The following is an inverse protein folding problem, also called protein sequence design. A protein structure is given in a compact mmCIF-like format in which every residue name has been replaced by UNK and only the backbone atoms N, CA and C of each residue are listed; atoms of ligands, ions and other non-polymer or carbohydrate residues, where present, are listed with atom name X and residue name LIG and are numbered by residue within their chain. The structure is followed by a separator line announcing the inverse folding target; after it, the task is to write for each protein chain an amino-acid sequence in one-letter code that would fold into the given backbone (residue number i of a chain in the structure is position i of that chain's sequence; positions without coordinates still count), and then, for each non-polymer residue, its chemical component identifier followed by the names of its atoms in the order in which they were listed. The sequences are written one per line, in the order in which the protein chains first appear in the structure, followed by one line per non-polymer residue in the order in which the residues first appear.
data_IF_910152718730
#
_entry.id   IF_910152718730
#
_cell.length_a   1.000
_cell.length_b   1.000
_cell.length_c   1.000
_cell.angle_alpha   90.00
_cell.angle_beta   90.00
_cell.angle_gamma   90.00
#
_symmetry.space_group_name_H-M   'P 1'
#
loop_
_entity.id
_entity.type
_entity.pdbx_description
1 polymer ?
#
# COMPACT_ATOMS: atom_id res chain seq x y z
N UNK A 1 -6.54 41.03 -33.55
CA UNK A 1 -6.44 40.56 -32.89
C UNK A 1 -7.19 39.55 -31.92
N UNK A 2 -7.88 38.11 -33.09
CA UNK A 2 -9.79 38.18 -32.67
C UNK A 2 -9.61 37.54 -30.92
N UNK A 3 -10.94 37.86 -30.35
CA UNK A 3 -11.11 37.59 -29.35
C UNK A 3 -10.65 36.01 -28.99
N UNK A 4 -11.08 35.36 -29.99
CA UNK A 4 -11.75 33.74 -30.33
C UNK A 4 -10.10 33.01 -30.15
N UNK A 5 -9.29 33.81 -30.66
CA UNK A 5 -8.09 33.14 -30.88
C UNK A 5 -7.66 33.21 -29.32
N UNK A 6 -7.40 34.23 -28.70
CA UNK A 6 -7.01 33.89 -27.44
C UNK A 6 -7.99 33.05 -26.72
N UNK A 7 -9.04 32.81 -26.79
CA UNK A 7 -9.78 32.43 -25.81
C UNK A 7 -9.52 30.62 -25.58
N UNK A 8 -9.12 30.78 -27.37
CA UNK A 8 -8.80 28.92 -27.92
C UNK A 8 -7.22 28.73 -27.07
N UNK A 9 -6.27 29.71 -27.29
CA UNK A 9 -5.05 29.60 -26.59
C UNK A 9 -4.97 29.38 -25.19
N UNK A 10 -5.78 29.87 -24.05
CA UNK A 10 -6.08 29.86 -22.96
C UNK A 10 -6.67 28.30 -22.81
N UNK A 11 -7.73 27.94 -23.41
CA UNK A 11 -8.24 26.75 -22.97
C UNK A 11 -7.19 25.17 -23.12
N UNK A 12 -6.73 25.28 -24.21
CA UNK A 12 -5.49 24.48 -24.87
C UNK A 12 -4.77 24.67 -23.51
N UNK A 13 -4.29 25.82 -22.44
CA UNK A 13 -3.63 25.19 -21.41
C UNK A 13 -4.00 24.83 -20.34
N UNK A 14 -5.22 25.40 -19.95
CA UNK A 14 -6.07 24.26 -18.98
C UNK A 14 -6.32 23.02 -19.19
N UNK A 15 -6.35 22.59 -20.37
CA UNK A 15 -6.63 21.12 -20.84
C UNK A 15 -5.45 20.55 -20.91
N UNK A 16 -4.33 21.38 -20.94
CA UNK A 16 -2.72 20.47 -20.51
C UNK A 16 -2.72 20.32 -19.31
N UNK A 17 -2.79 21.60 -18.56
CA UNK A 17 -2.60 21.32 -17.06
C UNK A 17 -3.57 20.60 -16.01
N UNK A 18 -5.08 20.28 -16.49
CA UNK A 18 -5.78 19.09 -16.18
C UNK A 18 -5.51 17.79 -16.11
N UNK A 19 -4.78 17.65 -17.86
CA UNK A 19 -4.28 16.60 -18.48
C UNK A 19 -2.93 16.01 -17.35
N UNK A 20 -2.33 17.31 -17.28
CA UNK A 20 -0.40 16.74 -16.32
C UNK A 20 -1.19 16.02 -14.75
N UNK A 21 -2.08 17.07 -14.08
CA UNK A 21 -2.38 16.52 -12.94
C UNK A 21 -3.06 15.50 -13.00
N UNK A 22 -3.43 14.83 -14.32
CA UNK A 22 -4.61 13.27 -13.85
C UNK A 22 -3.30 12.84 -14.24
N UNK A 23 -2.26 13.17 -14.98
CA UNK A 23 -1.38 12.02 -15.19
C UNK A 23 -0.27 11.70 -14.19
N UNK A 24 -0.20 13.08 -13.27
CA UNK A 24 0.97 13.04 -12.36
C UNK A 24 0.14 11.83 -11.22
N UNK A 25 -1.24 11.80 -11.02
CA UNK A 25 -1.67 10.71 -9.48
C UNK A 25 -1.00 9.40 -9.71
N UNK A 26 -0.59 8.58 -10.08
CA UNK A 26 -0.28 7.41 -10.65
C UNK A 26 1.15 7.17 -10.24
N UNK A 27 1.89 8.69 -10.24
CA UNK A 27 3.33 8.30 -9.78
C UNK A 27 3.44 8.49 -8.61
N UNK A 28 3.01 9.82 -8.08
CA UNK A 28 2.80 9.91 -6.80
C UNK A 28 2.63 8.48 -5.93
N UNK A 29 1.21 8.00 -5.87
CA UNK A 29 1.31 6.38 -5.33
C UNK A 29 2.30 5.51 -5.28
N UNK A 30 2.91 5.16 -6.28
CA UNK A 30 3.83 4.48 -6.73
C UNK A 30 5.19 4.91 -6.20
N UNK A 31 5.50 6.22 -5.77
CA UNK A 31 6.57 6.39 -5.29
C UNK A 31 6.42 6.63 -3.74
N UNK A 32 5.17 6.77 -2.93
CA UNK A 32 4.89 5.89 -1.90
C UNK A 32 5.41 4.85 -1.50
N UNK A 33 4.93 3.56 -1.75
CA UNK A 33 5.38 2.35 -1.93
C UNK A 33 6.96 2.21 -1.86
N UNK A 34 7.62 2.84 -2.60
CA UNK A 34 9.34 2.54 -3.25
C UNK A 34 9.43 3.16 -2.05
N UNK A 35 9.61 4.58 -1.61
CA UNK A 35 9.82 4.87 -0.49
C UNK A 35 9.68 4.34 0.97
N UNK A 36 8.74 4.00 0.80
CA UNK A 36 8.26 2.99 2.30
C UNK A 36 8.96 1.58 2.59
N UNK A 37 9.01 1.21 1.52
CA UNK A 37 9.38 0.01 1.62
C UNK A 37 10.88 -0.01 1.54
N UNK A 38 11.70 0.71 0.62
CA UNK A 38 13.36 0.99 1.16
C UNK A 38 13.26 1.74 2.76
N UNK A 39 12.73 2.15 3.10
CA UNK A 39 13.01 3.11 4.50
C UNK A 39 12.81 2.09 5.48
N UNK A 40 11.45 1.12 5.67
CA UNK A 40 10.95 0.15 6.63
C UNK A 40 11.90 -1.54 6.39
N UNK A 41 12.52 -1.85 5.21
CA UNK A 41 13.04 -3.06 4.41
C UNK A 41 12.03 -3.90 4.10
N UNK A 42 11.16 -3.44 3.95
CA UNK A 42 9.57 -4.16 3.23
C UNK A 42 9.47 -4.01 1.94
N UNK A 43 9.24 -5.25 0.98
CA UNK A 43 8.87 -5.30 -0.04
C UNK A 43 7.71 -4.02 -0.86
N UNK A 44 7.63 -2.74 -1.58
CA UNK A 44 6.99 -1.97 -1.77
C UNK A 44 5.93 -3.18 -2.68
N UNK A 45 5.90 -4.10 -3.38
CA UNK A 45 4.85 -5.05 -3.61
C UNK A 45 3.95 -5.60 -2.59
N UNK A 46 4.72 -6.06 -1.49
CA UNK A 46 4.04 -6.57 -0.39
C UNK A 46 2.98 -5.42 0.37
N UNK A 47 3.34 -4.23 0.12
CA UNK A 47 3.21 -3.05 1.07
C UNK A 47 1.81 -2.67 -0.38
N UNK A 48 1.89 -2.48 -1.47
CA UNK A 48 0.84 -2.58 -2.38
C UNK A 48 -0.32 -3.99 -2.19
N UNK A 49 -0.07 -5.05 -1.94
CA UNK A 49 -0.68 -6.02 -1.59
C UNK A 49 -1.56 -5.92 -0.41
N UNK A 50 -0.90 -5.33 0.44
CA UNK A 50 -1.74 -4.94 2.24
C UNK A 50 -2.48 -4.00 1.49
N UNK A 51 -1.98 -2.69 1.50
CA UNK A 51 -3.15 -1.45 0.69
C UNK A 51 -4.17 -1.87 -0.24
N UNK A 52 -4.25 -2.61 -1.05
CA UNK A 52 -5.48 -3.39 -1.72
C UNK A 52 -6.08 -4.24 -1.31
N UNK A 53 -5.66 -4.66 -0.52
CA UNK A 53 -6.77 -5.92 0.77
C UNK A 53 -7.20 -5.14 1.41
N UNK A 54 -6.72 -4.05 2.54
CA UNK A 54 -6.99 -3.42 3.34
C UNK A 54 -8.46 -2.24 2.83
N UNK A 55 -8.01 -1.60 1.77
CA UNK A 55 -8.90 -0.44 1.53
C UNK A 55 -9.03 -0.40 -0.01
N UNK A 56 -8.75 -1.18 -0.57
CA UNK A 56 -8.81 -1.25 -2.41
C UNK A 56 -8.25 0.19 -2.75
N UNK A 57 -7.35 0.83 -1.79
CA UNK A 57 -6.29 2.54 -2.30
C UNK A 57 -7.06 3.21 -1.61
N UNK A 58 -7.74 3.17 -0.96
CA UNK A 58 -9.30 4.35 -0.62
C UNK A 58 -8.39 5.05 0.65
N UNK A 59 -7.90 5.88 0.75
CA UNK A 59 -7.10 6.84 1.57
C UNK A 59 -7.83 7.76 2.11
N UNK A 60 -9.41 7.60 2.12
CA UNK A 60 -10.02 7.95 2.88
C UNK A 60 -11.09 6.41 3.88
N UNK A 61 -10.99 5.56 3.91
CA UNK A 61 -11.54 4.87 4.06
C UNK A 61 -11.32 4.54 5.95
N UNK A 62 -12.43 4.26 6.41
CA UNK A 62 -12.92 4.23 7.71
C UNK A 62 -13.58 3.06 8.32
N UNK A 63 -13.20 2.04 9.03
CA UNK A 63 -13.89 0.83 9.40
C UNK A 63 -13.83 0.87 11.08
N UNK A 64 -15.20 1.01 11.61
CA UNK A 64 -14.88 0.58 12.97
C UNK A 64 -15.06 -1.05 13.31
N UNK A 65 -14.41 -1.06 14.67
CA UNK A 65 -14.63 -2.54 15.12
C UNK A 65 -15.61 -3.08 16.12
N UNK A 66 -15.74 -3.94 16.50
CA UNK A 66 -16.61 -4.54 17.15
C UNK A 66 -16.21 -4.18 19.19
N UNK A 67 -15.16 -3.74 19.27
CA UNK A 67 -13.97 -3.79 20.44
C UNK A 67 -13.96 -2.44 20.83
N UNK A 68 -14.42 -1.17 19.93
CA UNK A 68 -14.94 0.08 19.70
C UNK A 68 -13.59 0.84 19.07
N UNK A 69 -12.50 -0.02 18.82
CA UNK A 69 -12.02 0.59 18.22
C UNK A 69 -11.83 0.63 16.58
N UNK A 70 -11.21 1.47 15.60
CA UNK A 70 -11.46 1.76 14.39
C UNK A 70 -10.02 1.73 13.47
N UNK A 71 -10.38 1.60 12.40
CA UNK A 71 -9.21 1.79 11.18
C UNK A 71 -8.82 2.60 10.24
N UNK A 72 -7.97 3.00 10.02
CA UNK A 72 -8.18 4.16 8.81
C UNK A 72 -7.02 4.44 7.72
N UNK A 73 -7.47 4.73 6.44
CA UNK A 73 -6.80 4.97 5.74
C UNK A 73 -6.51 3.96 4.73
N UNK A 74 -5.29 4.42 3.86
CA UNK A 74 -4.68 2.92 2.89
C UNK A 74 -4.21 1.98 3.90
N UNK A 75 -3.83 1.84 4.32
CA UNK A 75 -3.43 0.66 4.98
C UNK A 75 -4.48 0.39 6.21
N UNK A 76 -5.50 1.00 6.64
CA UNK A 76 -6.46 0.67 7.89
C UNK A 76 -5.79 0.33 9.16
N UNK A 77 -5.01 2.05 9.43
CA UNK A 77 -4.01 2.18 10.73
C UNK A 77 -5.49 2.10 11.87
N UNK A 78 -5.11 0.43 12.92
CA UNK A 78 -6.13 0.34 13.80
C UNK A 78 -5.75 2.41 14.79
N UNK A 79 -6.53 2.48 15.27
CA UNK A 79 -6.42 3.12 16.59
C UNK A 79 -5.75 3.05 17.87
N UNK A 80 -5.60 1.65 18.18
CA UNK A 80 -4.99 1.60 19.11
C UNK A 80 -3.50 1.69 18.71
N UNK A 81 -2.88 2.13 17.56
CA UNK A 81 -1.64 2.92 17.80
C UNK A 81 -1.90 4.15 17.83
N UNK A 82 -2.94 4.76 18.64
CA UNK A 82 -2.68 6.45 18.90
C UNK A 82 -1.77 6.43 19.63
N UNK A 83 -1.53 5.78 20.97
CA UNK A 83 -0.68 5.97 21.85
C UNK A 83 0.61 5.97 21.46
N UNK A 84 1.61 5.21 20.51
CA UNK A 84 2.71 5.18 20.13
C UNK A 84 2.98 6.18 19.17
N UNK A 85 1.78 6.65 18.34
CA UNK A 85 2.20 7.82 17.17
C UNK A 85 2.17 8.87 17.60
N UNK A 86 1.15 9.40 18.81
CA UNK A 86 0.95 10.81 19.09
C UNK A 86 -0.38 11.72 18.35
N UNK A 87 -0.49 12.61 18.81
CA UNK A 87 -1.84 13.23 18.26
C UNK A 87 -1.57 13.80 16.91
N UNK A 88 0.17 13.99 16.50
CA UNK A 88 0.60 15.03 15.79
C UNK A 88 0.53 14.38 14.20
N UNK A 89 1.70 12.81 14.49
CA UNK A 89 1.32 12.17 13.69
C UNK A 89 -0.18 10.88 13.37
N UNK A 90 -0.74 10.97 14.19
CA UNK A 90 -2.41 10.66 13.75
C UNK A 90 -2.95 11.12 12.80
N UNK A 91 -2.51 12.45 13.08
CA UNK A 91 -3.26 13.65 12.33
C UNK A 91 -3.21 13.52 10.87
N UNK A 92 -1.35 13.08 10.87
CA UNK A 92 -1.35 12.92 9.33
C UNK A 92 -1.64 11.74 8.48
N UNK A 93 -2.28 10.83 9.57
CA UNK A 93 -2.51 9.40 8.53
C UNK A 93 -3.41 9.36 7.19
N UNK A 94 -4.43 11.17 6.94
CA UNK A 94 -5.39 10.68 5.96
C UNK A 94 -4.61 11.48 4.71
N UNK A 95 -3.19 11.76 4.89
CA UNK A 95 -1.99 11.75 3.81
C UNK A 95 -2.08 10.25 3.18
N UNK A 96 -2.07 9.74 2.03
CA UNK A 96 -2.03 8.65 1.30
C UNK A 96 -0.55 8.05 1.55
N UNK A 97 0.40 8.55 1.84
CA UNK A 97 1.90 8.19 1.51
C UNK A 97 2.48 8.38 3.09
N UNK A 98 1.73 8.84 3.85
CA UNK A 98 2.04 8.99 5.38
C UNK A 98 1.37 7.74 5.70
N UNK A 99 0.49 7.84 5.62
CA UNK A 99 -0.61 6.06 5.70
C UNK A 99 0.26 5.13 5.24
N UNK A 100 0.63 5.09 4.38
CA UNK A 100 1.78 3.94 3.80
C UNK A 100 2.95 3.80 4.79
N UNK A 101 3.75 4.89 4.59
CA UNK A 101 5.18 4.72 5.65
C UNK A 101 4.32 4.59 6.88
N UNK A 102 3.60 4.66 7.68
CA UNK A 102 3.33 4.27 8.86
C UNK A 102 2.97 2.86 8.63
N UNK A 103 1.99 2.22 7.73
CA UNK A 103 1.78 1.12 7.68
C UNK A 103 2.92 -0.02 7.98
N UNK A 104 3.61 0.36 6.61
CA UNK A 104 5.37 -0.37 6.69
C UNK A 104 6.64 -0.08 7.87
N UNK A 105 5.90 1.02 8.68
CA UNK A 105 6.40 0.90 10.41
C UNK A 105 6.07 -0.13 10.65
N UNK A 106 4.82 -0.28 10.58
CA UNK A 106 3.95 -1.50 11.80
C UNK A 106 4.40 -3.01 11.25
N UNK A 107 4.59 -3.25 10.04
CA UNK A 107 4.70 -4.19 9.61
C UNK A 107 6.56 -4.86 9.67
N UNK A 108 7.40 -3.29 9.72
CA UNK A 108 8.54 -4.01 10.42
C UNK A 108 8.42 -4.28 11.39
N UNK A 109 7.99 -4.14 12.55
CA UNK A 109 7.83 -4.66 13.91
C UNK A 109 7.63 -5.40 13.45
N UNK A 110 6.66 -6.39 13.11
CA UNK A 110 6.09 -7.54 13.06
C UNK A 110 7.27 -8.46 12.67
N UNK A 111 7.78 -7.92 11.57
CA UNK A 111 9.26 -9.07 10.96
C UNK A 111 10.49 -8.78 11.70
N UNK A 112 10.41 -7.86 12.84
CA UNK A 112 11.20 -7.75 13.45
C UNK A 112 10.97 -9.27 15.07
N UNK A 113 10.09 -9.27 15.28
CA UNK A 113 9.69 -10.35 15.86
C UNK A 113 9.36 -11.68 15.33
N UNK A 114 8.85 -11.90 13.94
CA UNK A 114 8.53 -13.23 13.18
C UNK A 114 10.17 -13.50 11.93
N UNK A 115 10.49 -12.71 11.92
CA UNK A 115 11.07 -12.88 10.67
C UNK A 115 10.51 -12.41 9.10
N UNK A 116 10.87 -11.80 8.20
CA UNK A 116 11.05 -12.25 7.22
C UNK A 116 9.78 -12.90 6.84
N UNK A 117 8.55 -13.44 7.37
CA UNK A 117 7.76 -14.61 6.75
C UNK A 117 6.21 -13.99 6.80
N UNK A 118 5.37 -15.00 6.84
CA UNK A 118 4.02 -15.00 6.75
C UNK A 118 2.94 -14.84 7.81
N UNK A 119 3.97 -15.36 9.27
CA UNK A 119 3.70 -14.60 10.43
C UNK A 119 3.78 -13.43 10.48
N UNK A 120 4.45 -12.46 9.83
CA UNK A 120 5.00 -11.37 10.23
C UNK A 120 3.50 -10.64 9.55
N UNK A 121 3.53 -10.97 8.52
CA UNK A 121 2.15 -10.52 7.81
C UNK A 121 1.06 -10.62 8.53
N UNK A 122 0.69 -11.82 8.87
CA UNK A 122 -0.51 -12.19 9.82
C UNK A 122 -0.53 -11.45 11.22
N UNK A 123 0.69 -10.68 11.81
CA UNK A 123 1.44 -9.94 12.86
C UNK A 123 0.40 -8.84 12.59
N UNK A 124 0.90 -8.05 11.07
CA UNK A 124 0.60 -6.94 10.97
C UNK A 124 -1.25 -6.38 11.48
N UNK A 125 -2.21 -7.92 10.83
CA UNK A 125 -3.72 -7.66 11.25
C UNK A 125 -4.26 -7.54 12.65
N UNK A 126 -2.75 -7.88 13.52
CA UNK A 126 -3.31 -7.94 14.94
C UNK A 126 -4.81 -9.08 15.54
N UNK A 127 -5.13 -10.12 14.56
CA UNK A 127 -6.54 -10.54 14.61
C UNK A 127 -6.02 -12.04 15.58
N UNK A 128 -7.43 -12.95 15.96
CA UNK A 128 -6.70 -14.56 16.40
C UNK A 128 -5.46 -15.20 15.65
N UNK A 129 -5.41 -15.87 16.21
CA UNK A 129 -4.23 -16.96 15.49
C UNK A 129 -4.98 -17.37 13.89
N UNK A 130 -6.06 -18.31 13.86
CA UNK A 130 -6.92 -18.13 12.71
C UNK A 130 -6.63 -17.46 12.03
N UNK A 131 -7.17 -16.10 12.27
CA UNK A 131 -7.69 -14.94 11.69
C UNK A 131 -6.32 -14.30 10.98
N UNK A 132 -5.43 -14.67 11.53
CA UNK A 132 -4.06 -14.14 10.84
C UNK A 132 -3.37 -14.57 9.85
N UNK A 133 -3.57 -16.59 9.88
CA UNK A 133 -3.45 -17.41 8.41
C UNK A 133 -4.54 -17.00 7.46
N UNK A 134 -5.68 -16.43 7.49
CA UNK A 134 -6.92 -16.39 6.52
C UNK A 134 -6.13 -14.99 5.33
N UNK A 135 -5.68 -13.90 6.69
CA UNK A 135 -5.60 -12.77 6.39
C UNK A 135 -4.20 -13.03 5.69
N UNK A 136 -3.02 -13.06 6.11
CA UNK A 136 -1.88 -13.72 5.34
C UNK A 136 -2.27 -14.69 3.52
N UNK A 137 -2.83 -15.43 4.02
CA UNK A 137 -3.59 -15.89 2.87
C UNK A 137 -4.06 -15.04 1.43
N UNK A 138 -4.54 -14.44 2.27
CA UNK A 138 -5.42 -13.24 1.42
C UNK A 138 -4.41 -12.22 0.65
N UNK A 139 -3.17 -11.78 1.04
CA UNK A 139 -2.27 -10.98 1.04
C UNK A 139 -1.29 -11.72 -0.12
N UNK A 140 -1.33 -12.73 0.25
CA UNK A 140 -0.71 -13.96 -0.65
C UNK A 140 -0.85 -14.23 -2.13
N UNK A 141 -2.32 -14.50 -2.31
CA UNK A 141 -2.94 -14.63 -3.30
C UNK A 141 -3.23 -13.01 -4.05
N UNK A 142 -3.34 -12.12 -3.91
CA UNK A 142 -3.24 -10.30 -3.98
C UNK A 142 -2.03 -9.92 -4.48
N UNK A 143 -0.76 -10.75 -3.82
CA UNK A 143 0.59 -10.24 -4.26
C UNK A 143 0.87 -11.27 -5.70
N UNK A 144 0.49 -12.40 -5.76
CA UNK A 144 0.63 -13.35 -6.75
C UNK A 144 -0.05 -12.66 -8.33
N UNK A 145 -1.28 -12.11 -7.46
CA UNK A 145 -2.03 -11.18 -9.18
C UNK A 145 -1.48 -10.29 -9.79
N UNK A 146 -0.74 -9.25 -9.00
CA UNK A 146 0.00 -8.14 -8.81
C UNK A 146 1.57 -8.80 -10.09
N UNK A 147 1.72 -9.67 -9.69
CA UNK A 147 3.22 -10.55 -10.09
C UNK A 147 2.99 -11.00 -11.40
N UNK A 148 1.44 -11.38 -11.46
CA UNK A 148 1.35 -12.21 -12.85
C UNK A 148 1.55 -10.46 -14.06
N UNK A 149 -0.11 -10.19 -13.49
CA UNK A 149 -0.50 -8.88 -14.34
C UNK A 149 1.02 -8.54 -14.61
N UNK A 150 2.38 -7.69 -13.46
CA UNK A 150 3.15 -6.84 -14.55
C UNK A 150 3.74 -8.11 -14.97
N UNK A 151 4.30 -9.15 -15.06
CA UNK A 151 4.54 -10.28 -15.76
C UNK A 151 4.14 -9.93 -17.35
N UNK A 152 2.75 -10.28 -17.89
CA UNK A 152 1.75 -10.10 -18.62
C UNK A 152 2.33 -8.74 -19.48
N UNK A 153 2.27 -7.72 -18.44
CA UNK A 153 2.67 -6.58 -19.17
C UNK A 153 3.83 -6.41 -19.97
N UNK A 154 4.80 -6.78 -19.03
CA UNK A 154 6.49 -6.23 -19.42
C UNK A 154 6.97 -8.08 -20.00
N UNK A 155 6.74 -8.77 -21.39
CA UNK A 155 7.12 -9.61 -21.48
C UNK A 155 7.83 -9.12 -22.97
N UNK A 156 8.68 -7.69 -23.28
CA UNK A 156 9.24 -7.50 -23.53
C UNK A 156 10.55 -7.30 -23.21
N UNK A 157 10.95 -7.21 -21.66
CA UNK A 157 12.63 -7.46 -21.46
C UNK A 157 12.87 -8.60 -20.09
N UNK A 158 12.59 -9.47 -20.82
CA UNK A 158 13.42 -10.78 -20.21
C UNK A 158 14.66 -10.99 -19.67
N UNK A 159 15.11 -10.81 -18.85
CA UNK A 159 16.55 -11.12 -17.95
C UNK A 159 16.16 -10.25 -16.67
N UNK A 160 16.41 -10.76 -15.08
CA UNK A 160 16.55 -10.27 -13.86
C UNK A 160 15.58 -9.62 -13.01
N UNK A 161 14.29 -9.84 -12.87
CA UNK A 161 13.80 -9.95 -11.91
C UNK A 161 13.94 -10.83 -10.56
N UNK A 162 13.69 -10.91 -9.49
CA UNK A 162 13.60 -12.12 -8.86
C UNK A 162 12.26 -12.68 -8.68
N UNK A 163 11.54 -13.55 -8.52
CA UNK A 163 10.34 -13.76 -8.71
C UNK A 163 9.41 -13.65 -7.74
N UNK A 164 8.41 -13.18 -7.59
CA UNK A 164 8.08 -12.96 -6.15
C UNK A 164 7.62 -13.80 -5.16
N UNK A 165 7.65 -15.51 -5.82
CA UNK A 165 7.60 -16.88 -5.51
C UNK A 165 8.79 -16.85 -4.38
N UNK A 166 10.05 -15.87 -4.82
CA UNK A 166 11.33 -15.82 -3.52
C UNK A 166 11.44 -15.34 -2.58
N UNK A 167 10.07 -14.69 -1.89
CA UNK A 167 10.06 -13.91 -1.08
C UNK A 167 9.69 -14.45 0.64
N UNK A 168 8.73 -15.36 0.36
CA UNK A 168 8.57 -15.72 1.45
C UNK A 168 8.73 -17.57 1.20
N UNK A 169 9.47 -18.37 2.14
CA UNK A 169 8.88 -19.74 1.83
C UNK A 169 6.75 -20.21 1.91
N UNK A 170 6.44 -21.08 1.45
CA UNK A 170 5.38 -20.99 1.24
C UNK A 170 4.90 -21.24 2.61
N UNK A 171 3.18 -21.04 3.15
CA UNK A 171 2.80 -20.61 4.12
C UNK A 171 1.95 -22.18 4.71
N UNK A 172 2.90 -23.14 4.12
CA UNK A 172 2.26 -24.33 4.88
C UNK A 172 2.95 -24.94 5.66
N UNK A 173 4.17 -24.38 6.58
CA UNK A 173 4.53 -24.67 7.51
C UNK A 173 3.63 -24.17 8.63
N UNK A 174 3.55 -25.40 9.44
CA UNK A 174 2.86 -25.42 10.76
C UNK A 174 3.40 -24.32 11.84
N UNK A 175 2.47 -23.33 12.01
CA UNK A 175 3.41 -21.96 13.55
C UNK A 175 2.72 -21.83 14.41
#
# INVERSE_FOLDING_TARGET
MKLTDVTARSTVWYVLAVAFVLLAAPYVAAFCFEEAGERYGISPQLLWAVAKTESNFNAAAVNYNNNGSFDYGIMQINSSWYKELGVDRWMHLGDACYNVNVGAWILSKCVQRHGYTWAAVGCYNGASVGNKVNYANRIHRTLRAVGEGKIASNKRDSARVRRPRDIFSDPGEPW
#
